data_IF_371348481549
#
_entry.id   IF_371348481549
#
_cell.length_a   1.000
_cell.length_b   1.000
_cell.length_c   1.000
_cell.angle_alpha   90.00
_cell.angle_beta   90.00
_cell.angle_gamma   90.00
#
_symmetry.space_group_name_H-M   'P 1'
#
loop_
_entity.id
_entity.type
_entity.pdbx_description
1 polymer ?
#
# COMPACT_ATOMS: atom_id res chain seq x y z
N UNK A 1 13.47 -8.15 17.61
CA UNK A 1 11.96 -7.64 16.84
C UNK A 1 11.27 -6.80 18.14
N UNK A 2 11.30 -5.77 18.36
CA UNK A 2 10.39 -5.19 19.60
C UNK A 2 8.84 -4.93 19.62
N UNK A 3 8.60 -5.01 18.61
CA UNK A 3 7.09 -5.19 17.72
C UNK A 3 6.64 -5.32 16.78
N UNK A 4 5.51 -6.33 16.92
CA UNK A 4 5.53 -6.43 15.63
C UNK A 4 4.84 -5.82 13.95
N UNK A 5 5.26 -6.36 13.34
CA UNK A 5 5.44 -5.43 12.09
C UNK A 5 4.02 -5.08 11.88
N UNK A 6 3.77 -3.38 11.15
CA UNK A 6 2.41 -2.77 11.14
C UNK A 6 1.18 -3.62 10.31
N UNK A 7 1.84 -4.08 9.03
CA UNK A 7 0.97 -4.78 8.18
C UNK A 7 0.14 -6.09 9.02
N UNK A 8 1.55 -6.96 9.76
CA UNK A 8 0.94 -8.39 10.42
C UNK A 8 -0.47 -8.14 11.97
N UNK A 9 0.19 -6.88 12.14
CA UNK A 9 -1.13 -6.11 13.34
C UNK A 9 -2.44 -5.89 12.58
N UNK A 10 -2.05 -5.38 11.23
CA UNK A 10 -3.66 -4.94 10.67
C UNK A 10 -4.07 -6.23 10.01
N UNK A 11 -3.72 -7.08 9.71
CA UNK A 11 -3.94 -8.34 8.92
C UNK A 11 -4.58 -9.25 10.13
N UNK A 12 -4.06 -9.33 10.70
CA UNK A 12 -4.28 -9.96 12.24
C UNK A 12 -5.48 -9.37 13.03
N UNK A 13 -5.77 -8.39 13.40
CA UNK A 13 -6.59 -7.44 13.53
C UNK A 13 -7.61 -7.73 13.00
N UNK A 14 -8.09 -7.90 11.81
CA UNK A 14 -8.84 -7.53 11.02
C UNK A 14 -9.64 -9.06 10.66
N UNK A 15 -8.64 -10.35 10.64
CA UNK A 15 -9.09 -11.29 10.83
C UNK A 15 -9.40 -11.88 12.52
N UNK A 16 -9.52 -11.40 12.95
CA UNK A 16 -10.13 -11.02 14.50
C UNK A 16 -11.61 -10.77 14.35
N UNK A 17 -11.72 -9.50 13.19
CA UNK A 17 -13.13 -9.33 13.20
C UNK A 17 -14.11 -10.40 12.71
N UNK A 18 -13.46 -10.53 11.16
CA UNK A 18 -13.65 -11.33 10.25
C UNK A 18 -14.47 -12.43 10.98
N UNK A 19 -13.46 -13.14 11.61
CA UNK A 19 -14.02 -14.41 12.48
C UNK A 19 -14.22 -14.80 13.91
N UNK A 20 -14.71 -13.26 14.15
CA UNK A 20 -15.44 -13.14 15.14
C UNK A 20 -14.55 -13.82 16.84
N UNK A 21 -13.27 -13.62 16.42
CA UNK A 21 -12.48 -13.95 17.44
C UNK A 21 -11.93 -12.78 18.29
N UNK A 22 -11.51 -12.76 19.74
CA UNK A 22 -11.19 -11.41 20.84
C UNK A 22 -9.68 -11.53 20.74
N UNK A 23 -8.89 -12.11 20.75
CA UNK A 23 -7.76 -12.35 20.57
C UNK A 23 -7.27 -13.30 19.61
N UNK A 24 -5.27 -13.11 19.26
CA UNK A 24 -5.09 -13.77 18.71
C UNK A 24 -3.48 -13.53 18.58
N UNK A 25 -2.24 -14.17 18.55
CA UNK A 25 -1.32 -14.35 18.25
C UNK A 25 -0.42 -14.49 17.23
N UNK A 26 0.67 -13.50 16.55
CA UNK A 26 1.64 -13.13 16.05
C UNK A 26 2.64 -14.25 16.43
N UNK A 27 3.17 -14.94 15.63
CA UNK A 27 4.35 -15.72 16.03
C UNK A 27 5.71 -15.44 14.89
N UNK A 28 6.93 -15.29 15.18
CA UNK A 28 7.68 -14.31 14.13
C UNK A 28 8.55 -15.87 14.46
N UNK A 29 9.33 -16.50 13.14
CA UNK A 29 9.88 -17.99 13.44
C UNK A 29 11.33 -17.12 12.19
N UNK A 30 12.62 -16.92 13.12
CA UNK A 30 13.58 -16.47 12.63
C UNK A 30 14.92 -17.28 12.04
N UNK A 31 15.47 -16.65 10.95
CA UNK A 31 17.02 -18.02 10.29
C UNK A 31 17.58 -19.14 11.64
N UNK A 32 17.40 -18.01 12.64
CA UNK A 32 18.73 -18.91 13.81
C UNK A 32 17.29 -19.69 14.66
N UNK A 33 15.77 -20.55 13.79
CA UNK A 33 14.74 -20.62 14.68
C UNK A 33 14.31 -20.03 16.32
N UNK A 34 14.42 -18.64 16.28
CA UNK A 34 14.12 -17.87 17.37
C UNK A 34 13.21 -18.27 17.28
N UNK A 35 11.65 -18.26 18.62
CA UNK A 35 10.52 -17.72 18.14
C UNK A 35 10.30 -16.36 18.68
N UNK A 36 9.33 -15.23 18.70
CA UNK A 36 9.01 -14.32 18.73
C UNK A 36 7.58 -13.87 18.87
N UNK A 37 6.60 -13.83 19.72
CA UNK A 37 5.21 -13.75 19.94
C UNK A 37 4.90 -12.70 20.69
N UNK A 38 3.79 -12.36 20.07
CA UNK A 38 2.66 -10.70 20.44
C UNK A 38 1.30 -11.29 20.49
N UNK A 39 0.88 -11.15 21.41
CA UNK A 39 -0.42 -11.40 21.82
C UNK A 39 -0.77 -10.26 21.61
N UNK A 40 -2.55 -10.04 21.08
CA UNK A 40 -3.37 -9.38 20.61
C UNK A 40 -4.54 -9.02 20.99
N UNK A 41 -5.42 -8.35 21.36
CA UNK A 41 -6.84 -8.27 21.42
C UNK A 41 -7.04 -7.07 20.44
N UNK A 42 -8.71 -8.18 19.98
CA UNK A 42 -9.12 -7.15 18.68
C UNK A 42 -9.04 -5.62 19.11
N UNK A 43 -8.78 -4.72 18.16
CA UNK A 43 -9.14 -3.13 18.21
C UNK A 43 -10.33 -2.56 16.81
N UNK A 44 -11.07 -2.00 17.59
CA UNK A 44 -12.32 -1.88 16.55
C UNK A 44 -11.88 -0.32 15.71
N UNK A 45 -10.94 0.58 16.47
CA UNK A 45 -10.59 1.50 15.88
C UNK A 45 -9.64 1.64 14.66
N UNK A 46 -8.82 0.52 14.73
CA UNK A 46 -7.97 -0.33 13.89
C UNK A 46 -8.32 -0.89 12.37
N UNK A 47 -9.53 -1.32 13.26
CA UNK A 47 -10.71 -2.04 12.05
C UNK A 47 -11.24 -0.97 10.90
N UNK A 48 -11.60 -0.05 11.69
CA UNK A 48 -13.00 0.76 11.02
C UNK A 48 -11.76 1.98 10.14
N UNK A 49 -10.44 1.77 10.40
CA UNK A 49 -9.59 2.29 9.26
C UNK A 49 -9.09 1.68 8.11
N UNK A 50 -9.16 0.54 8.15
CA UNK A 50 -8.54 -0.49 7.31
C UNK A 50 -10.14 -0.15 6.12
N UNK A 51 -11.13 -0.58 6.87
CA UNK A 51 -12.71 -0.36 6.05
C UNK A 51 -12.32 0.60 5.47
N UNK A 52 -12.01 1.49 6.06
CA UNK A 52 -11.98 3.40 5.51
C UNK A 52 -11.04 3.24 4.04
N UNK A 53 -9.74 2.92 4.65
CA UNK A 53 -8.51 3.04 3.16
C UNK A 53 -9.29 1.85 2.33
N UNK A 54 -10.29 0.71 2.53
CA UNK A 54 -10.83 -0.36 1.29
C UNK A 54 -11.73 0.69 1.09
N UNK A 55 -12.23 1.55 1.56
CA UNK A 55 -13.83 2.26 0.35
C UNK A 55 -13.38 3.47 0.06
N UNK A 56 -12.06 4.04 0.04
CA UNK A 56 -11.24 4.83 -0.53
C UNK A 56 -10.77 4.38 -1.99
N UNK A 57 -10.63 3.09 -1.46
CA UNK A 57 -9.68 2.69 -2.57
C UNK A 57 -10.73 2.10 -3.79
N UNK A 58 -12.05 1.67 -3.40
CA UNK A 58 -13.03 1.16 -3.92
C UNK A 58 -13.72 2.54 -4.98
N UNK A 59 -13.85 3.60 -4.22
CA UNK A 59 -14.41 4.85 -5.13
C UNK A 59 -13.24 5.20 -5.98
N UNK A 60 -12.27 4.97 -6.06
CA UNK A 60 -10.80 5.46 -7.03
C UNK A 60 -11.07 4.64 -8.27
N UNK A 61 -11.39 3.23 -7.44
CA UNK A 61 -11.35 2.36 -8.78
C UNK A 61 -12.56 2.26 -9.40
N UNK A 62 -13.56 2.70 -8.74
CA UNK A 62 -14.75 3.01 -9.76
C UNK A 62 -15.01 4.36 -10.43
N UNK A 63 -14.24 5.21 -10.22
CA UNK A 63 -13.61 6.71 -11.11
C UNK A 63 -12.75 6.26 -11.71
N UNK A 64 -11.49 4.98 -12.05
CA UNK A 64 -10.96 5.02 -12.90
C UNK A 64 -9.39 5.90 -12.55
N UNK A 65 -9.36 6.58 -11.37
CA UNK A 65 -8.17 7.72 -10.91
C UNK A 65 -7.44 6.57 -10.45
N UNK A 66 -6.60 6.83 -10.39
CA UNK A 66 -5.33 6.27 -10.01
C UNK A 66 -5.04 6.53 -8.46
N UNK A 67 -4.91 5.49 -7.53
CA UNK A 67 -4.44 6.01 -6.25
C UNK A 67 -3.57 6.40 -5.61
N UNK A 68 -3.51 7.56 -4.30
CA UNK A 68 -2.13 7.81 -4.34
C UNK A 68 -1.24 7.01 -3.18
N UNK A 69 -0.30 6.77 -3.65
CA UNK A 69 0.73 6.01 -3.39
C UNK A 69 1.08 6.11 -1.87
N UNK A 70 1.17 4.78 -1.10
CA UNK A 70 1.51 4.92 0.18
C UNK A 70 3.22 4.71 0.59
N UNK A 71 3.87 5.63 0.94
CA UNK A 71 5.25 4.78 0.94
C UNK A 71 5.49 3.34 1.94
N UNK A 72 5.92 2.07 1.54
CA UNK A 72 5.75 0.90 2.05
C UNK A 72 7.22 0.52 1.55
N UNK A 73 7.67 -0.13 2.97
CA UNK A 73 9.15 -0.74 2.80
C UNK A 73 8.87 -2.16 1.28
N UNK A 74 7.86 -2.59 0.98
CA UNK A 74 7.40 -3.54 -0.15
C UNK A 74 7.96 -3.01 -1.58
N UNK A 75 7.85 -1.69 -1.20
CA UNK A 75 8.44 -0.83 -2.69
C UNK A 75 9.31 -1.24 -3.11
N UNK A 76 10.44 -1.30 -1.73
CA UNK A 76 12.54 -1.64 -2.01
C UNK A 76 12.70 -2.95 -3.06
N UNK A 77 11.88 -3.71 -3.16
CA UNK A 77 12.07 -5.18 -4.14
C UNK A 77 10.85 -5.27 -4.68
N UNK A 78 9.91 -4.09 -4.94
CA UNK A 78 8.87 -4.43 -6.09
C UNK A 78 9.49 -4.36 -7.47
N UNK A 79 9.09 -5.81 -8.22
CA UNK A 79 9.35 -5.28 -9.67
C UNK A 79 8.15 -4.54 -10.39
N UNK A 80 7.39 -3.45 -9.63
CA UNK A 80 6.94 -2.68 -10.55
C UNK A 80 6.78 -1.28 -9.75
N UNK A 81 7.78 -0.75 -8.94
CA UNK A 81 8.02 -0.11 -8.38
C UNK A 81 8.08 1.69 -9.82
N UNK A 82 9.32 1.21 -10.86
CA UNK A 82 9.47 1.96 -11.83
C UNK A 82 7.73 2.37 -12.58
N UNK A 83 7.02 1.46 -12.23
CA UNK A 83 5.61 2.03 -13.27
C UNK A 83 4.89 2.60 -12.01
N UNK A 84 4.56 2.89 -10.67
CA UNK A 84 4.34 3.56 -10.14
C UNK A 84 5.35 4.95 -9.59
N UNK A 85 6.32 4.90 -9.67
CA UNK A 85 6.86 6.09 -9.48
C UNK A 85 7.31 6.82 -10.76
N UNK A 86 7.90 6.04 -11.94
CA UNK A 86 8.47 6.95 -13.15
C UNK A 86 6.89 7.93 -13.29
N UNK A 87 7.00 9.46 -13.16
CA UNK A 87 6.38 9.95 -13.49
C UNK A 87 6.26 9.88 -15.42
N UNK A 88 5.12 9.68 -16.12
CA UNK A 88 5.45 9.86 -17.46
C UNK A 88 5.42 11.32 -17.70
N UNK A 89 6.65 11.84 -17.94
CA UNK A 89 7.03 12.96 -18.79
C UNK A 89 5.58 12.79 -20.22
N UNK A 90 4.53 13.66 -19.76
CA UNK A 90 3.68 14.00 -20.44
C UNK A 90 4.96 15.49 -21.50
N UNK A 91 5.74 15.15 -22.02
CA UNK A 91 6.22 15.98 -22.84
C UNK A 91 5.09 15.89 -24.21
N UNK A 92 4.39 16.68 -24.24
CA UNK A 92 3.90 17.01 -25.88
C UNK A 92 4.70 17.10 -26.73
N UNK A 93 4.72 15.84 -27.38
CA UNK A 93 5.86 15.96 -29.09
C UNK A 93 5.14 17.46 -29.51
N UNK A 94 6.04 18.73 -29.03
CA UNK A 94 6.21 19.73 -29.59
C UNK A 94 7.06 19.13 -30.95
N UNK A 95 6.78 19.27 -32.38
CA UNK A 95 7.71 19.29 -33.22
C UNK A 95 8.35 19.96 -33.25
N UNK A 96 9.80 19.47 -33.11
CA UNK A 96 11.03 20.31 -33.55
C UNK A 96 11.04 21.94 -34.36
N UNK A 97 10.03 21.34 -35.47
CA UNK A 97 9.74 22.58 -36.17
C UNK A 97 8.71 23.56 -35.58
N UNK A 98 7.51 23.16 -34.76
CA UNK A 98 6.62 23.96 -33.28
C UNK A 98 7.86 24.74 -32.31
N UNK A 99 9.01 24.25 -32.12
CA UNK A 99 9.82 24.89 -30.98
C UNK A 99 10.87 26.11 -31.74
N UNK A 100 11.16 25.39 -32.91
CA UNK A 100 12.30 26.40 -34.19
C UNK A 100 11.54 27.39 -34.70
N UNK A 101 9.99 28.17 -34.59
CA UNK A 101 9.08 28.65 -35.16
C UNK A 101 8.67 28.84 -36.38
N UNK A 102 8.81 27.16 -37.16
CA UNK A 102 8.33 26.95 -38.58
C UNK A 102 7.11 26.63 -38.68
N UNK A 103 6.21 26.79 -37.51
CA UNK A 103 4.93 26.37 -37.90
C UNK A 103 4.08 27.36 -38.52
N UNK A 104 3.86 26.71 -39.88
CA UNK A 104 2.88 27.78 -40.96
C UNK A 104 2.40 29.30 -40.80
N UNK A 105 2.70 29.77 -42.33
CA UNK A 105 1.89 30.25 -42.64
C UNK A 105 0.24 30.23 -42.37
#
# INVERSE_FOLDING_TARGET
LETPLANDLLYLNACMWIYDKTDGIIIYITGNKEEIMFSLTRDKKMFEEVIRRVRVLSDLLKEQKTPILEPSNDCTDCQYYQRCFITKKNTKQVSLSEMLGLGKD
#
